data_IF_743335534628
#
_entry.id   IF_743335534628
#
_cell.length_a   1.000
_cell.length_b   1.000
_cell.length_c   1.000
_cell.angle_alpha   90.00
_cell.angle_beta   90.00
_cell.angle_gamma   90.00
#
_symmetry.space_group_name_H-M   'P 1'
#
loop_
_entity.id
_entity.type
_entity.pdbx_description
1 polymer ?
#
# COMPACT_ATOMS: atom_id res chain seq x y z
N UNK A 1 -21.89 -25.61 16.45
CA UNK A 1 -20.51 -25.82 15.09
C UNK A 1 -21.48 -25.29 14.00
N UNK A 2 -21.57 -24.48 13.39
CA UNK A 2 -22.07 -24.02 12.32
C UNK A 2 -20.99 -24.65 11.24
N UNK A 3 -21.81 -25.66 9.96
CA UNK A 3 -20.76 -25.47 9.05
C UNK A 3 -19.92 -24.51 8.09
N UNK A 4 -18.52 -24.73 8.79
CA UNK A 4 -17.75 -23.63 7.63
C UNK A 4 -17.80 -24.19 6.15
N UNK A 5 -18.71 -23.82 5.52
CA UNK A 5 -18.67 -24.02 3.92
C UNK A 5 -18.37 -22.26 3.80
N UNK A 6 -16.62 -22.79 2.48
CA UNK A 6 -16.16 -21.67 2.47
C UNK A 6 -17.15 -20.54 1.75
N UNK A 7 -16.62 -19.03 1.52
CA UNK A 7 -17.42 -18.13 0.81
C UNK A 7 -17.37 -18.64 -0.48
N UNK A 8 -18.06 -18.35 -1.05
CA UNK A 8 -18.31 -18.76 -2.50
C UNK A 8 -17.74 -16.92 -3.40
N UNK A 9 -17.90 -16.52 -2.82
CA UNK A 9 -17.73 -14.43 -3.46
C UNK A 9 -18.94 -14.51 -4.49
N UNK A 10 -19.68 -15.17 -4.63
CA UNK A 10 -20.80 -14.86 -5.76
C UNK A 10 -21.34 -13.75 -6.01
N UNK A 11 -21.32 -12.48 -4.96
CA UNK A 11 -21.53 -11.09 -4.92
C UNK A 11 -20.23 -10.33 -4.74
N UNK A 12 -20.16 -9.43 -5.55
CA UNK A 12 -19.51 -8.52 -5.10
C UNK A 12 -19.49 -6.62 -4.79
N UNK A 13 -19.26 -6.16 -4.16
CA UNK A 13 -19.58 -4.94 -3.65
C UNK A 13 -18.51 -3.89 -4.40
N UNK A 14 -19.59 -3.21 -5.15
CA UNK A 14 -18.69 -2.21 -6.33
C UNK A 14 -18.84 -0.75 -5.55
N UNK A 15 -20.11 -0.92 -4.67
CA UNK A 15 -19.64 1.12 -4.29
C UNK A 15 -19.24 0.63 -2.37
N UNK A 16 -19.49 2.28 -1.96
CA UNK A 16 -18.65 1.86 -0.57
C UNK A 16 -19.60 0.90 0.19
N UNK A 17 -19.12 0.58 1.35
CA UNK A 17 -20.11 -1.06 2.26
C UNK A 17 -21.16 0.48 3.06
N UNK A 18 -22.05 -0.31 3.36
CA UNK A 18 -23.49 0.07 4.12
C UNK A 18 -22.44 1.29 5.19
N UNK A 19 -21.46 0.92 5.78
CA UNK A 19 -21.11 1.57 7.35
C UNK A 19 -20.70 2.90 6.80
N UNK A 20 -20.45 3.40 5.28
CA UNK A 20 -19.65 4.51 4.81
C UNK A 20 -20.90 5.72 5.74
N UNK A 21 -22.34 5.52 5.78
CA UNK A 21 -23.11 6.41 6.18
C UNK A 21 -23.10 6.66 7.74
N UNK A 22 -22.94 5.30 8.08
CA UNK A 22 -22.47 5.26 9.87
C UNK A 22 -20.85 6.12 10.73
N UNK A 23 -20.00 5.87 9.25
CA UNK A 23 -18.59 6.29 9.58
C UNK A 23 -19.19 8.45 9.14
N UNK A 24 -20.18 8.66 8.60
CA UNK A 24 -19.97 10.13 7.87
C UNK A 24 -19.36 10.42 6.92
N UNK A 25 -19.21 9.05 6.04
CA UNK A 25 -17.84 9.64 4.90
C UNK A 25 -18.78 9.83 3.27
N UNK A 26 -18.84 10.86 3.47
CA UNK A 26 -19.38 11.16 1.68
C UNK A 26 -18.51 11.10 0.72
N UNK A 27 -18.52 9.96 0.19
CA UNK A 27 -17.56 9.23 -0.93
C UNK A 27 -18.23 10.32 -2.41
N UNK A 28 -16.87 11.47 -3.37
CA UNK A 28 -17.58 12.36 -4.46
C UNK A 28 -17.99 11.41 -5.19
N UNK A 29 -19.40 12.20 -5.41
CA UNK A 29 -20.56 11.37 -6.85
C UNK A 29 -19.48 11.56 -7.90
N UNK A 30 -20.20 11.39 -8.77
CA UNK A 30 -19.43 10.26 -10.25
C UNK A 30 -19.36 11.94 -10.93
N UNK A 31 -19.81 12.32 -11.46
CA UNK A 31 -19.21 13.90 -11.69
C UNK A 31 -17.42 14.04 -11.44
N UNK A 32 -17.66 14.14 -9.68
CA UNK A 32 -16.77 15.11 -9.28
C UNK A 32 -15.42 13.91 -9.16
N UNK A 33 -15.63 12.72 -8.94
CA UNK A 33 -14.76 11.25 -9.49
C UNK A 33 -14.15 11.30 -10.85
N UNK A 34 -15.10 11.39 -11.71
CA UNK A 34 -14.71 12.48 -13.41
C UNK A 34 -13.76 13.30 -13.80
N UNK A 35 -14.25 14.23 -12.84
CA UNK A 35 -13.42 15.39 -12.45
C UNK A 35 -11.94 15.52 -12.57
N UNK A 36 -11.66 14.77 -10.99
CA UNK A 36 -10.55 14.51 -10.08
C UNK A 36 -9.81 13.56 -11.13
N UNK A 37 -10.45 12.74 -12.02
CA UNK A 37 -8.92 12.55 -13.16
C UNK A 37 -8.13 13.49 -13.90
N UNK A 38 -8.82 14.75 -14.38
CA UNK A 38 -8.47 15.34 -15.32
C UNK A 38 -7.59 16.64 -15.03
N UNK A 39 -6.79 17.20 -16.09
CA UNK A 39 -5.66 18.45 -15.23
C UNK A 39 -6.37 19.49 -14.75
N UNK A 40 -7.64 19.94 -15.47
CA UNK A 40 -7.93 21.03 -15.40
C UNK A 40 -9.24 21.15 -14.11
N UNK A 41 -9.33 19.50 -13.77
CA UNK A 41 -10.13 19.48 -12.53
C UNK A 41 -11.65 19.54 -13.01
N UNK A 42 -12.18 19.60 -14.10
CA UNK A 42 -13.38 19.10 -14.77
C UNK A 42 -14.03 18.03 -15.11
N UNK A 43 -15.15 18.05 -15.38
CA UNK A 43 -16.09 16.99 -16.11
C UNK A 43 -15.84 16.80 -17.62
N UNK A 44 -14.77 15.67 -18.16
CA UNK A 44 -15.16 16.01 -19.81
C UNK A 44 -15.72 15.40 -20.42
N UNK A 45 -17.39 15.32 -19.45
CA UNK A 45 -18.38 14.74 -20.31
C UNK A 45 -19.39 16.03 -20.42
N UNK A 46 -18.68 17.35 -19.37
CA UNK A 46 -19.14 18.55 -19.38
C UNK A 46 -19.09 19.57 -20.64
N UNK A 47 -19.44 19.59 -21.89
CA UNK A 47 -19.42 19.87 -23.24
C UNK A 47 -20.10 21.04 -22.88
N UNK A 48 -20.18 22.63 -24.05
CA UNK A 48 -20.56 23.55 -24.34
C UNK A 48 -22.26 23.09 -24.54
N UNK A 49 -23.08 23.53 -24.32
CA UNK A 49 -24.27 22.98 -24.61
C UNK A 49 -25.23 21.76 -23.90
N UNK A 50 -24.46 21.21 -23.19
CA UNK A 50 -25.10 19.78 -22.73
C UNK A 50 -25.65 20.23 -21.32
N UNK A 51 -27.35 19.66 -21.35
CA UNK A 51 -27.78 19.62 -19.87
C UNK A 51 -26.99 19.64 -18.83
N UNK A 52 -27.11 20.05 -17.39
CA UNK A 52 -26.55 19.23 -16.08
C UNK A 52 -27.26 17.88 -16.16
N UNK A 53 -28.14 17.82 -16.18
CA UNK A 53 -29.30 16.39 -16.12
C UNK A 53 -28.67 15.23 -17.04
N UNK A 54 -28.49 15.81 -18.06
CA UNK A 54 -27.56 15.00 -18.74
C UNK A 54 -26.29 14.56 -18.60
N UNK A 55 -25.03 15.76 -18.12
CA UNK A 55 -24.02 15.49 -17.77
C UNK A 55 -23.81 14.46 -16.91
N UNK A 56 -24.94 14.97 -15.73
CA UNK A 56 -24.85 13.69 -14.71
C UNK A 56 -25.52 12.28 -14.99
N UNK A 57 -26.21 11.81 -15.52
CA UNK A 57 -26.69 10.71 -16.41
C UNK A 57 -25.35 9.95 -16.61
N UNK A 58 -24.53 10.52 -17.97
CA UNK A 58 -23.64 10.24 -18.32
C UNK A 58 -22.59 9.91 -17.30
N UNK A 59 -22.29 10.66 -16.43
CA UNK A 59 -21.25 10.55 -15.54
C UNK A 59 -21.72 9.30 -14.76
N UNK A 60 -22.34 9.29 -14.23
CA UNK A 60 -23.30 8.06 -13.28
C UNK A 60 -23.05 6.99 -14.18
N UNK A 61 -23.75 6.66 -15.18
CA UNK A 61 -23.34 5.45 -16.31
C UNK A 61 -21.56 5.32 -16.76
N UNK A 62 -20.97 6.40 -16.80
CA UNK A 62 -19.49 6.01 -16.65
C UNK A 62 -18.78 5.51 -15.32
N UNK A 63 -19.50 5.61 -14.38
CA UNK A 63 -18.96 4.92 -13.07
C UNK A 63 -19.52 3.89 -13.06
N UNK A 64 -20.55 3.40 -13.40
CA UNK A 64 -21.29 2.19 -13.35
C UNK A 64 -20.54 1.35 -14.47
N UNK A 65 -19.57 1.79 -15.08
CA UNK A 65 -18.98 0.74 -16.13
C UNK A 65 -17.61 0.51 -15.11
N UNK A 66 -16.94 1.89 -14.72
CA UNK A 66 -15.37 1.53 -14.33
C UNK A 66 -15.23 0.58 -12.69
N UNK A 67 -16.95 0.45 -12.40
CA UNK A 67 -17.64 -0.11 -10.70
C UNK A 67 -16.47 -1.24 -10.77
N UNK A 68 -16.67 -2.12 -11.67
CA UNK A 68 -16.28 -3.40 -11.94
C UNK A 68 -14.58 -3.85 -11.79
N UNK A 69 -13.79 -2.72 -12.27
CA UNK A 69 -12.83 -2.53 -12.46
C UNK A 69 -11.52 -1.99 -10.93
N UNK A 70 -12.86 -0.81 -10.90
CA UNK A 70 -12.37 0.28 -9.36
C UNK A 70 -13.59 0.18 -8.66
N UNK A 71 -13.81 -0.39 -7.73
CA UNK A 71 -15.02 -0.19 -6.80
C UNK A 71 -14.48 0.94 -6.01
N UNK A 72 -16.03 1.28 -4.90
CA UNK A 72 -15.79 2.20 -3.79
C UNK A 72 -14.48 1.85 -2.93
N UNK A 73 -14.09 2.61 -2.26
CA UNK A 73 -13.63 2.31 -0.99
C UNK A 73 -14.53 1.44 -0.32
N UNK A 74 -14.10 0.39 0.12
CA UNK A 74 -14.29 -0.82 0.44
C UNK A 74 -15.17 -0.18 2.32
N UNK A 75 -14.34 0.93 3.11
CA UNK A 75 -14.98 1.27 4.08
C UNK A 75 -15.88 0.54 5.16
N UNK A 76 -15.04 -0.24 6.41
CA UNK A 76 -15.82 -1.09 7.23
C UNK A 76 -15.48 -0.83 8.52
N UNK A 77 -16.25 -1.37 9.99
CA UNK A 77 -15.98 -0.65 11.16
C UNK A 77 -14.66 -0.48 11.41
N UNK A 78 -14.01 0.59 12.10
CA UNK A 78 -12.39 0.79 12.67
C UNK A 78 -11.57 0.52 11.42
N UNK A 79 -11.66 0.91 9.91
CA UNK A 79 -11.20 1.26 9.03
C UNK A 79 -10.79 3.05 9.40
N UNK A 80 -9.26 2.79 8.09
CA UNK A 80 -8.73 4.43 8.52
C UNK A 80 -10.13 5.24 8.42
N UNK A 81 -10.78 5.14 7.20
CA UNK A 81 -12.01 6.37 6.40
C UNK A 81 -12.96 6.44 7.62
N UNK A 82 -13.08 5.12 8.56
CA UNK A 82 -14.19 5.35 9.48
C UNK A 82 -13.36 6.22 11.04
N UNK A 83 -12.53 6.39 11.04
CA UNK A 83 -11.48 7.71 11.91
C UNK A 83 -11.56 8.78 11.38
N UNK A 84 -11.08 8.81 9.97
CA UNK A 84 -11.09 10.19 9.15
C UNK A 84 -11.86 10.21 8.07
N UNK A 85 -13.35 10.20 8.73
CA UNK A 85 -14.09 10.40 7.30
C UNK A 85 -14.23 11.96 6.43
N UNK A 86 -13.32 12.72 6.88
CA UNK A 86 -13.47 13.83 6.24
C UNK A 86 -12.23 13.85 5.92
N UNK A 87 -11.11 13.10 5.30
CA UNK A 87 -9.44 13.10 4.74
C UNK A 87 -9.91 13.48 3.08
N UNK A 88 -8.99 14.75 3.41
CA UNK A 88 -9.05 15.54 2.32
C UNK A 88 -8.59 14.97 1.04
N UNK A 89 -9.95 14.95 -0.10
CA UNK A 89 -9.39 14.04 -1.35
C UNK A 89 -8.66 14.99 -2.31
N UNK A 90 -7.60 14.83 -2.46
CA UNK A 90 -6.63 14.66 -3.58
C UNK A 90 -6.82 14.74 -5.34
N UNK A 91 -7.34 15.46 -5.80
CA UNK A 91 -7.55 15.48 -7.53
C UNK A 91 -6.28 15.47 -7.88
N UNK A 92 -6.48 14.98 -9.26
CA UNK A 92 -4.89 14.69 -10.50
C UNK A 92 -5.24 16.85 -10.06
N UNK A 93 -5.58 17.59 -10.42
CA UNK A 93 -5.36 19.15 -10.10
C UNK A 93 -4.96 19.25 -9.51
N UNK A 94 -5.58 18.86 -7.95
CA UNK A 94 -4.96 19.57 -6.75
C UNK A 94 -3.47 18.90 -6.29
N UNK A 95 -3.63 17.93 -6.89
CA UNK A 95 -1.67 17.29 -6.49
C UNK A 95 -0.76 17.78 -7.72
N UNK A 96 -1.76 18.23 -9.18
CA UNK A 96 -0.58 18.84 -9.80
C UNK A 96 0.20 20.40 -9.84
N UNK A 97 -0.75 21.17 -8.81
CA UNK A 97 -0.52 22.49 -8.34
C UNK A 97 -0.02 22.18 -6.87
N UNK A 98 -0.02 21.47 -6.48
CA UNK A 98 0.84 20.76 -4.87
C UNK A 98 2.42 21.10 -5.51
N UNK A 99 2.90 22.08 -3.95
CA UNK A 99 4.24 22.95 -4.55
C UNK A 99 5.17 21.95 -3.68
N UNK A 100 4.78 20.55 -2.46
CA UNK A 100 5.51 19.85 -2.04
C UNK A 100 5.82 18.48 -2.78
N UNK A 101 4.81 18.13 -3.94
CA UNK A 101 4.67 16.58 -4.65
C UNK A 101 6.23 16.55 -5.14
N UNK A 102 7.38 17.52 -5.17
CA UNK A 102 8.69 17.51 -5.68
C UNK A 102 8.29 16.70 -7.33
N UNK A 103 8.35 17.71 -8.49
CA UNK A 103 8.47 17.45 -9.80
C UNK A 103 9.68 16.61 -9.99
N UNK A 104 9.56 15.31 -10.60
CA UNK A 104 10.35 14.98 -11.35
C UNK A 104 11.21 15.31 -12.45
N UNK A 105 12.69 15.20 -12.70
CA UNK A 105 13.32 15.95 -13.76
C UNK A 105 13.77 14.65 -14.16
N UNK A 106 14.76 14.93 -15.78
CA UNK A 106 15.58 13.88 -16.05
C UNK A 106 17.26 14.35 -14.75
N UNK A 107 17.68 15.20 -14.37
CA UNK A 107 18.97 15.25 -13.46
C UNK A 107 18.42 14.32 -12.00
N UNK A 108 16.87 14.24 -11.73
CA UNK A 108 16.37 13.84 -10.26
C UNK A 108 15.31 12.57 -10.60
N UNK A 109 15.60 11.32 -11.34
CA UNK A 109 14.58 10.58 -11.16
C UNK A 109 14.87 9.21 -10.82
N UNK A 110 15.87 8.78 -10.21
CA UNK A 110 16.01 7.39 -9.64
C UNK A 110 15.75 7.62 -8.09
N UNK A 111 14.80 6.25 -8.38
CA UNK A 111 14.48 5.59 -6.82
C UNK A 111 15.20 4.54 -6.58
N UNK A 112 15.85 4.71 -5.35
CA UNK A 112 16.36 4.23 -4.80
C UNK A 112 15.87 3.51 -3.60
N UNK A 113 16.50 1.83 -3.04
CA UNK A 113 16.23 0.92 -2.30
C UNK A 113 17.31 0.68 -2.02
N UNK A 114 16.85 1.16 0.04
CA UNK A 114 18.01 0.95 1.00
C UNK A 114 17.88 -0.75 1.52
N UNK A 115 18.53 -1.72 1.56
CA UNK A 115 18.54 -2.21 1.87
C UNK A 115 18.52 -2.61 3.69
N UNK A 116 18.18 -3.49 4.28
CA UNK A 116 17.57 -3.73 5.38
C UNK A 116 19.59 -3.38 6.35
N UNK A 117 19.56 -2.46 7.45
CA UNK A 117 20.76 -2.38 8.09
C UNK A 117 21.46 -4.00 8.39
N UNK A 118 22.72 -4.00 8.49
CA UNK A 118 23.31 -5.30 9.45
C UNK A 118 23.45 -5.10 10.42
N UNK A 119 22.99 -6.59 11.40
CA UNK A 119 23.27 -5.81 12.54
C UNK A 119 24.43 -6.33 13.12
N UNK A 120 25.51 -5.46 13.71
CA UNK A 120 27.12 -5.63 13.88
C UNK A 120 26.98 -7.16 14.94
N UNK A 121 27.81 -7.67 15.33
CA UNK A 121 28.13 -8.82 16.51
C UNK A 121 27.94 -7.93 17.36
N UNK A 122 28.72 -6.90 17.92
CA UNK A 122 28.68 -6.36 18.80
C UNK A 122 27.10 -6.02 19.46
N UNK A 123 26.33 -6.17 18.60
CA UNK A 123 25.05 -5.62 18.88
C UNK A 123 23.76 -7.04 18.53
N UNK A 124 24.37 -8.36 18.43
CA UNK A 124 23.86 -9.10 18.25
C UNK A 124 22.52 -9.83 18.95
N UNK A 125 22.42 -8.88 20.39
CA UNK A 125 20.72 -8.88 20.69
C UNK A 125 19.89 -8.58 19.79
N UNK A 126 20.13 -7.49 19.27
CA UNK A 126 19.03 -6.80 18.20
C UNK A 126 18.54 -8.23 17.37
N UNK A 127 19.13 -8.58 16.75
CA UNK A 127 18.43 -9.55 16.31
C UNK A 127 17.17 -10.42 16.94
N UNK A 128 17.24 -10.73 18.15
CA UNK A 128 15.63 -10.86 18.95
C UNK A 128 14.93 -9.88 18.81
N UNK A 129 15.11 -8.57 18.67
CA UNK A 129 14.12 -7.79 18.27
C UNK A 129 13.11 -7.69 16.69
N UNK A 130 13.78 -8.44 16.09
CA UNK A 130 13.19 -8.65 14.39
C UNK A 130 11.97 -10.27 14.24
N UNK A 131 12.29 -10.83 15.84
CA UNK A 131 11.89 -11.71 15.64
C UNK A 131 10.18 -11.96 15.90
N UNK A 132 8.98 -11.99 16.32
CA UNK A 132 7.70 -12.05 17.02
C UNK A 132 7.79 -12.95 17.61
N UNK A 133 6.60 -12.34 19.09
CA UNK A 133 7.15 -13.37 19.84
C UNK A 133 5.22 -14.16 19.84
N UNK A 134 5.48 -15.52 19.67
CA UNK A 134 4.51 -16.27 18.94
C UNK A 134 4.11 -17.65 20.51
N UNK A 135 2.97 -18.13 20.24
CA UNK A 135 2.45 -19.11 20.74
C UNK A 135 2.79 -20.40 20.23
N UNK A 136 3.47 -20.76 19.47
CA UNK A 136 3.90 -22.05 18.52
C UNK A 136 4.99 -21.70 17.79
N UNK A 137 6.13 -21.64 18.62
CA UNK A 137 7.45 -21.33 17.92
C UNK A 137 7.88 -22.23 16.36
N UNK A 138 7.84 -23.38 16.94
CA UNK A 138 8.35 -24.83 16.28
C UNK A 138 7.44 -24.60 14.41
N UNK A 139 6.57 -23.73 13.98
CA UNK A 139 6.37 -23.45 12.49
C UNK A 139 7.07 -22.36 12.01
N UNK A 140 7.19 -21.64 12.20
CA UNK A 140 7.79 -19.78 11.37
C UNK A 140 9.36 -19.73 12.22
N UNK A 141 10.07 -20.51 13.24
CA UNK A 141 11.26 -19.83 13.10
C UNK A 141 11.90 -19.42 12.01
N UNK A 142 12.32 -20.36 10.80
CA UNK A 142 12.96 -19.95 9.40
C UNK A 142 12.33 -19.31 8.88
N UNK A 143 11.24 -18.58 8.91
CA UNK A 143 11.03 -17.69 7.87
C UNK A 143 12.14 -16.44 7.98
N UNK A 144 12.97 -16.02 6.76
CA UNK A 144 13.92 -14.57 6.57
C UNK A 144 12.89 -13.82 6.23
N UNK A 145 12.95 -12.61 6.19
CA UNK A 145 12.46 -11.48 5.91
C UNK A 145 12.68 -10.72 4.49
N UNK A 146 11.39 -11.10 3.59
CA UNK A 146 11.41 -10.26 2.37
C UNK A 146 12.38 -10.20 1.67
N UNK A 147 12.97 -10.18 0.50
CA UNK A 147 14.55 -9.87 -0.49
C UNK A 147 14.05 -8.63 -0.60
N UNK A 148 15.21 -7.82 -0.53
CA UNK A 148 15.36 -6.50 -1.41
C UNK A 148 15.40 -6.41 -2.35
N UNK A 149 15.95 -7.63 -3.11
CA UNK A 149 16.03 -7.67 -4.69
C UNK A 149 14.05 -7.59 -5.10
N UNK A 150 13.85 -8.63 -4.56
CA UNK A 150 12.19 -8.83 -5.11
C UNK A 150 11.33 -7.29 -4.54
N UNK A 151 11.68 -6.62 -3.63
CA UNK A 151 11.56 -5.18 -3.34
C UNK A 151 11.68 -4.30 -4.93
N UNK A 152 13.06 -4.25 -5.09
CA UNK A 152 13.69 -3.57 -6.57
C UNK A 152 12.80 -3.63 -7.40
N UNK A 153 12.40 -5.32 -7.52
CA UNK A 153 12.05 -5.50 -9.03
C UNK A 153 10.74 -5.46 -8.84
N UNK A 154 9.50 -5.32 -8.09
CA UNK A 154 8.51 -4.72 -8.19
C UNK A 154 8.17 -3.37 -7.89
N UNK A 155 9.09 -2.70 -7.59
CA UNK A 155 9.07 -1.13 -7.78
C UNK A 155 9.54 -0.60 -9.14
N UNK A 156 10.08 -1.12 -9.89
CA UNK A 156 10.42 -1.27 -11.53
C UNK A 156 9.79 -1.58 -12.15
N UNK A 157 8.55 -2.35 -11.80
CA UNK A 157 7.66 -2.95 -12.48
C UNK A 157 6.69 -1.94 -12.61
N UNK A 158 6.34 -1.66 -11.02
CA UNK A 158 4.98 -1.10 -10.65
C UNK A 158 5.42 1.08 -10.73
N UNK A 159 6.60 1.27 -10.93
CA UNK A 159 7.05 2.80 -11.70
C UNK A 159 7.58 2.08 -12.57
N UNK A 160 7.36 1.65 -13.74
CA UNK A 160 7.94 1.55 -14.99
C UNK A 160 8.16 2.63 -15.54
N UNK A 161 9.53 2.80 -16.12
CA UNK A 161 10.47 3.91 -16.52
C UNK A 161 10.86 5.09 -15.92
N UNK A 162 10.93 4.18 -14.47
CA UNK A 162 12.10 4.84 -13.50
C UNK A 162 13.47 4.17 -13.89
N UNK A 163 14.40 4.57 -13.45
CA UNK A 163 15.50 3.87 -12.81
C UNK A 163 15.33 2.94 -11.42
N UNK A 164 15.47 2.37 -11.09
CA UNK A 164 15.04 1.67 -9.66
C UNK A 164 16.68 1.10 -9.11
N UNK A 165 17.41 1.51 -8.62
CA UNK A 165 18.80 0.92 -7.85
C UNK A 165 18.20 0.64 -6.59
N UNK A 166 19.64 -0.23 -6.14
CA UNK A 166 20.18 -0.46 -4.85
C UNK A 166 20.66 0.65 -4.04
N UNK A 167 20.53 1.65 -3.19
CA UNK A 167 21.60 2.25 -2.34
C UNK A 167 23.34 2.17 -2.44
N UNK A 168 24.28 2.62 -3.14
CA UNK A 168 24.85 2.34 -2.64
C UNK A 168 25.89 1.66 -1.57
N UNK A 169 25.58 2.24 -0.65
CA UNK A 169 26.00 2.22 1.11
C UNK A 169 25.03 0.78 1.67
N UNK A 170 25.91 0.10 2.52
CA UNK A 170 25.55 -0.57 3.21
C UNK A 170 25.29 0.00 5.15
N UNK A 171 24.30 0.06 5.50
CA UNK A 171 23.69 0.64 6.42
C UNK A 171 24.30 -0.52 7.58
N UNK A 172 24.51 0.09 8.71
CA UNK A 172 24.78 -0.96 10.11
C UNK A 172 24.30 -0.28 11.38
N UNK A 173 23.15 -0.82 12.14
CA UNK A 173 23.48 -0.90 13.18
C UNK A 173 25.18 -1.21 14.34
N UNK A 174 25.02 0.05 14.83
CA UNK A 174 26.13 0.23 15.95
C UNK A 174 25.88 0.66 17.19
N UNK A 175 26.45 -0.02 18.27
CA UNK A 175 26.31 0.89 19.81
C UNK A 175 26.38 2.45 19.79
N UNK A 176 25.77 3.24 19.91
CA UNK A 176 25.43 4.46 20.29
C UNK A 176 26.23 4.52 21.61
N UNK A 177 27.47 5.04 21.18
CA UNK A 177 28.13 6.17 22.61
C UNK A 177 27.86 7.31 22.80
N UNK A 178 27.64 7.86 24.17
CA UNK A 178 27.54 9.03 24.16
C UNK A 178 28.56 9.56 24.71
N UNK A 179 28.90 10.96 24.12
CA UNK A 179 30.66 11.40 24.46
C UNK A 179 30.90 11.94 26.04
N UNK A 180 29.94 11.71 27.17
CA UNK A 180 30.29 11.97 28.00
C UNK A 180 30.84 11.00 29.06
N UNK A 181 31.98 11.17 29.49
CA UNK A 181 32.37 10.06 30.82
C UNK A 181 31.32 10.18 32.04
N UNK A 182 30.74 9.08 32.04
CA UNK A 182 30.30 8.33 33.30
C UNK A 182 29.16 7.73 33.14
N UNK A 183 29.72 6.19 32.27
CA UNK A 183 28.43 5.03 31.92
C UNK A 183 28.70 4.03 33.36
N UNK A 184 28.49 3.74 34.57
CA UNK A 184 28.10 2.65 34.67
C UNK A 184 27.19 1.51 34.01
N UNK A 185 28.03 0.63 33.57
CA UNK A 185 27.15 -0.70 33.92
C UNK A 185 25.51 -0.48 33.94
N UNK A 186 25.13 -0.45 33.21
CA UNK A 186 23.47 -1.15 32.68
C UNK A 186 23.59 -1.15 31.12
N UNK A 187 22.56 -1.83 30.79
CA UNK A 187 22.78 -1.95 29.39
C UNK A 187 21.40 -1.28 29.08
N UNK A 188 21.78 0.12 28.51
CA UNK A 188 20.86 0.90 28.20
C UNK A 188 20.59 0.24 26.44
N UNK A 189 19.30 -0.40 26.66
CA UNK A 189 18.81 -0.19 24.97
C UNK A 189 18.08 1.05 24.41
N UNK A 190 18.24 2.03 25.37
CA UNK A 190 17.29 3.21 25.06
C UNK A 190 17.38 3.99 23.73
N UNK A 191 18.95 3.51 23.12
CA UNK A 191 19.40 3.95 22.11
C UNK A 191 20.36 2.91 21.39
N UNK A 192 20.03 3.06 20.15
CA UNK A 192 21.16 2.43 18.78
C UNK A 192 21.28 3.21 18.15
N UNK A 193 22.57 3.32 17.66
CA UNK A 193 23.19 3.92 16.15
C UNK A 193 22.94 3.35 14.97
N UNK A 194 22.62 4.17 14.14
CA UNK A 194 22.74 3.66 12.47
C UNK A 194 23.39 4.49 11.83
N UNK A 195 24.86 3.41 11.67
CA UNK A 195 26.09 4.31 10.94
C UNK A 195 26.04 3.96 8.70
N UNK A 196 26.61 5.21 8.81
CA UNK A 196 26.87 5.31 7.07
C UNK A 196 28.03 6.20 7.18
N UNK A 197 28.96 4.90 7.07
CA UNK A 197 30.46 5.64 6.81
C UNK A 197 30.92 5.77 8.08
N UNK A 198 31.66 6.80 8.19
CA UNK A 198 31.45 7.99 9.34
C UNK A 198 30.49 8.64 10.54
N UNK A 199 29.09 8.77 9.57
CA UNK A 199 28.32 9.27 10.64
C UNK A 199 27.22 8.46 10.75
N UNK A 200 27.00 8.76 11.96
CA UNK A 200 25.86 7.74 12.86
C UNK A 200 24.83 8.66 13.50
N UNK A 201 23.54 8.13 12.93
CA UNK A 201 22.50 8.80 13.57
C UNK A 201 21.83 7.77 14.79
N UNK A 202 21.74 8.57 15.91
CA UNK A 202 20.76 7.85 17.10
C UNK A 202 19.52 7.24 16.61
N UNK A 203 19.29 6.16 17.10
CA UNK A 203 17.74 6.05 16.86
C UNK A 203 17.40 5.43 18.36
N UNK A 204 15.98 6.07 18.77
CA UNK A 204 15.50 6.00 20.24
C UNK A 204 15.22 4.19 20.03
N UNK A 205 14.82 4.02 20.92
CA UNK A 205 14.01 2.19 21.26
C UNK A 205 13.22 2.40 21.89
N UNK A 206 11.93 2.06 21.85
CA UNK A 206 11.05 1.51 23.44
C UNK A 206 10.44 0.11 23.33
N UNK A 207 10.00 -0.29 24.41
CA UNK A 207 9.47 -1.48 24.58
C UNK A 207 8.35 -1.57 23.84
N UNK A 208 7.70 -3.14 23.46
CA UNK A 208 6.34 -2.66 22.18
C UNK A 208 5.16 -2.86 23.30
N UNK A 209 4.11 -1.99 23.18
CA UNK A 209 2.99 -2.48 24.06
C UNK A 209 2.45 -3.26 23.73
N UNK A 210 2.03 -3.93 23.00
CA UNK A 210 1.19 -5.44 22.91
C UNK A 210 2.25 -6.49 22.82
N UNK A 211 3.46 -6.59 23.20
CA UNK A 211 4.62 -7.08 23.55
C UNK A 211 4.74 -8.56 22.30
N UNK A 212 4.29 -7.67 20.89
CA UNK A 212 4.19 -8.93 19.95
C UNK A 212 5.77 -8.93 19.32
N UNK A 213 6.56 -7.84 19.05
CA UNK A 213 8.16 -7.75 19.65
C UNK A 213 8.51 -7.24 20.73
N UNK A 214 10.21 -7.51 20.78
CA UNK A 214 10.91 -7.46 22.29
C UNK A 214 10.91 -5.72 22.00
N UNK A 215 11.22 -4.89 21.33
CA UNK A 215 11.48 -3.46 21.55
C UNK A 215 11.55 -3.08 19.58
N UNK A 216 10.97 -1.55 19.60
CA UNK A 216 10.85 -0.90 18.53
C UNK A 216 12.00 -0.08 18.34
N UNK A 217 11.97 0.63 16.69
CA UNK A 217 12.87 1.47 16.22
C UNK A 217 11.96 2.83 16.55
N UNK A 218 12.44 3.93 16.66
CA UNK A 218 11.70 5.24 16.39
C UNK A 218 11.89 4.86 14.81
N UNK A 219 10.72 5.78 14.11
CA UNK A 219 10.55 5.96 12.75
C UNK A 219 11.05 7.26 12.40
N UNK A 220 10.54 8.37 12.87
CA UNK A 220 11.16 9.45 12.75
C UNK A 220 13.05 9.68 12.67
N UNK A 221 13.44 8.96 13.52
CA UNK A 221 15.02 9.08 13.70
C UNK A 221 15.60 8.57 12.65
N UNK A 222 14.65 7.63 12.06
CA UNK A 222 15.49 6.47 10.71
C UNK A 222 14.88 7.45 9.65
N UNK A 223 13.72 8.23 9.22
CA UNK A 223 13.39 8.65 8.25
C UNK A 223 14.45 10.06 8.32
N UNK A 224 15.18 10.88 9.61
CA UNK A 224 16.00 11.88 9.88
C UNK A 224 17.18 11.78 9.08
N UNK A 225 17.42 10.14 9.12
CA UNK A 225 18.82 9.45 8.72
C UNK A 225 18.43 9.51 7.00
N UNK A 226 17.42 8.98 6.63
CA UNK A 226 17.45 9.10 5.22
C UNK A 226 17.32 9.99 4.46
N UNK A 227 17.08 11.30 5.35
CA UNK A 227 16.83 12.63 4.39
C UNK A 227 18.85 13.21 4.08
N UNK A 228 19.47 12.78 5.36
CA UNK A 228 20.78 12.78 5.32
C UNK A 228 21.61 12.73 3.98
N UNK A 229 20.72 11.33 4.02
CA UNK A 229 21.47 10.34 3.09
C UNK A 229 20.82 10.47 1.25
N UNK A 230 20.06 10.99 1.38
CA UNK A 230 19.43 11.28 0.04
C UNK A 230 20.18 11.16 -0.98
N UNK A 231 20.41 11.08 -1.83
CA UNK A 231 21.46 11.06 -3.10
C UNK A 231 20.81 12.31 -4.40
N UNK A 232 21.56 13.16 -5.08
CA UNK A 232 21.14 13.96 -5.50
C UNK A 232 20.45 13.54 -6.94
N UNK A 233 20.92 12.86 -7.03
CA UNK A 233 20.01 12.11 -8.41
C UNK A 233 19.03 11.75 -7.97
N UNK A 234 18.68 11.32 -7.19
CA UNK A 234 17.24 10.55 -6.32
C UNK A 234 16.11 11.63 -6.11
N UNK A 235 15.67 10.51 -7.44
CA UNK A 235 13.79 11.26 -7.04
C UNK A 235 13.06 10.69 -5.58
N UNK A 236 13.60 9.85 -4.78
CA UNK A 236 13.39 9.32 -3.42
C UNK A 236 14.37 8.10 -3.31
N UNK A 237 14.42 7.98 -1.71
CA UNK A 237 14.45 6.60 -1.40
C UNK A 237 13.43 5.99 -0.34
N UNK A 238 13.60 4.58 -0.56
CA UNK A 238 12.24 3.63 0.16
C UNK A 238 13.80 3.03 1.06
N UNK A 239 13.54 2.92 2.36
CA UNK A 239 14.18 1.99 3.45
C UNK A 239 13.45 1.00 3.65
N UNK A 240 13.86 0.05 3.75
CA UNK A 240 13.45 -1.42 4.15
C UNK A 240 14.08 -1.80 5.18
N UNK A 241 13.10 -2.13 6.27
CA UNK A 241 13.29 -2.56 7.51
C UNK A 241 12.65 -3.28 7.84
N UNK A 242 13.41 -4.50 8.55
CA UNK A 242 13.28 -5.70 9.67
C UNK A 242 12.73 -5.76 11.08
N UNK A 243 12.69 -4.57 11.55
CA UNK A 243 12.17 -4.64 12.77
C UNK A 243 11.08 -3.66 12.93
N UNK A 244 9.96 -3.92 14.11
CA UNK A 244 9.10 -3.15 14.29
C UNK A 244 9.11 -1.74 14.37
N UNK A 245 8.43 -0.78 14.15
CA UNK A 245 8.39 1.09 14.05
C UNK A 245 7.56 1.19 14.84
N UNK A 246 8.26 2.77 15.22
CA UNK A 246 6.64 3.37 16.27
C UNK A 246 7.20 5.10 15.34
N UNK A 247 6.23 6.03 15.77
CA UNK A 247 6.89 7.24 15.12
C UNK A 247 6.32 8.20 16.71
N UNK A 248 5.56 8.14 17.60
CA UNK A 248 5.51 8.42 19.17
C UNK A 248 4.76 7.97 20.15
N UNK A 249 4.42 8.30 20.95
CA UNK A 249 4.38 7.92 21.87
C UNK A 249 2.37 6.92 21.90
N UNK A 250 1.83 7.60 21.23
CA UNK A 250 0.50 7.18 20.99
C UNK A 250 0.35 6.46 20.27
N UNK A 251 1.56 6.32 18.94
CA UNK A 251 1.52 4.93 18.19
C UNK A 251 1.63 3.63 19.02
N UNK A 252 0.57 2.70 18.33
CA UNK A 252 0.48 1.23 18.86
C UNK A 252 2.07 0.71 18.00
N UNK A 253 2.42 1.08 16.21
CA UNK A 253 3.59 0.61 15.74
C UNK A 253 2.85 1.40 14.32
N UNK A 254 4.16 1.11 13.62
CA UNK A 254 3.89 1.84 11.98
C UNK A 254 4.60 0.78 11.24
N UNK A 255 3.94 0.59 10.15
CA UNK A 255 4.44 -0.43 8.90
C UNK A 255 5.05 0.80 7.82
N UNK A 256 4.58 0.98 7.97
CA UNK A 256 5.51 2.38 6.86
C UNK A 256 5.26 3.95 7.55
N UNK A 257 5.88 4.65 6.37
CA UNK A 257 5.92 6.06 6.55
C UNK A 257 6.54 7.29 5.49
N UNK A 258 6.19 7.79 4.78
CA UNK A 258 6.81 8.68 4.22
C UNK A 258 6.51 9.85 4.15
N UNK A 259 8.15 10.75 4.32
CA UNK A 259 8.04 12.34 4.36
C UNK A 259 8.17 12.77 3.12
N UNK A 260 7.01 13.22 2.31
CA UNK A 260 7.15 12.81 1.00
C UNK A 260 7.55 14.02 0.53
N UNK A 261 7.45 15.36 1.12
CA UNK A 261 8.76 16.46 0.64
C UNK A 261 9.53 16.54 0.47
N UNK A 262 10.09 15.37 1.38
CA UNK A 262 11.36 15.49 1.41
C UNK A 262 12.18 14.04 0.43
N UNK A 263 11.33 13.46 0.41
CA UNK A 263 11.45 12.14 -1.17
C UNK A 263 12.12 11.13 -0.13
N UNK A 264 11.44 10.70 0.74
CA UNK A 264 12.24 9.53 1.74
C UNK A 264 11.12 8.98 2.44
N UNK A 265 11.32 7.64 2.55
CA UNK A 265 10.03 7.21 3.27
C UNK A 265 10.88 5.74 3.86
N UNK A 266 10.41 5.04 4.87
CA UNK A 266 10.75 3.87 4.93
C UNK A 266 9.66 3.09 5.36
N UNK A 267 9.49 1.29 5.15
CA UNK A 267 9.11 0.44 5.35
C UNK A 267 9.60 -1.06 5.91
N UNK A 268 8.61 -0.97 7.23
CA UNK A 268 8.72 -2.29 8.07
C UNK A 268 8.19 -3.37 7.31
N UNK A 269 8.84 -4.36 7.58
CA UNK A 269 8.24 -5.97 7.51
C UNK A 269 7.65 -6.43 8.73
N UNK A 270 8.23 -6.34 9.87
CA UNK A 270 8.01 -6.84 10.74
C UNK A 270 6.50 -7.01 11.49
N UNK A 271 5.95 -6.22 11.27
CA UNK A 271 4.42 -6.18 11.67
C UNK A 271 4.26 -7.49 10.38
N UNK A 272 3.99 -7.59 8.92
CA UNK A 272 3.22 -8.13 8.03
C UNK A 272 4.06 -9.69 8.11
N UNK A 273 4.95 -10.06 9.27
CA UNK A 273 4.95 -11.33 9.64
C UNK A 273 4.29 -12.78 9.70
N UNK A 274 4.02 -13.54 8.96
CA UNK A 274 2.72 -14.47 8.56
C UNK A 274 2.07 -15.31 10.63
N UNK A 275 3.64 -15.13 11.44
CA UNK A 275 3.24 -15.68 12.38
C UNK A 275 2.38 -14.47 13.37
N UNK A 276 2.15 -13.61 12.87
CA UNK A 276 1.32 -12.19 13.75
C UNK A 276 -0.50 -12.75 13.53
N UNK A 277 -0.50 -13.19 12.11
CA UNK A 277 -1.80 -13.28 11.62
C UNK A 277 -2.92 -13.60 12.73
N UNK A 278 -2.73 -14.93 13.53
CA UNK A 278 -3.97 -15.70 14.28
C UNK A 278 -3.93 -14.13 15.49
N UNK A 279 -2.95 -13.44 16.02
CA UNK A 279 -3.49 -12.05 16.68
C UNK A 279 -4.23 -10.74 16.23
N UNK A 280 -3.88 -10.82 14.68
CA UNK A 280 -4.74 -10.16 14.22
C UNK A 280 -5.97 -10.33 13.54
N UNK A 281 -6.01 -11.27 13.79
CA UNK A 281 -7.54 -12.12 13.55
C UNK A 281 -7.75 -12.18 11.84
N UNK A 282 -6.89 -12.42 10.94
CA UNK A 282 -6.55 -12.24 9.84
C UNK A 282 -7.54 -13.02 8.81
N UNK A 283 -8.86 -12.72 7.97
CA UNK A 283 -9.21 -13.24 7.68
C UNK A 283 -8.86 -13.77 5.86
N UNK A 284 -8.20 -14.71 6.14
CA UNK A 284 -7.34 -14.91 4.39
C UNK A 284 -8.78 -15.07 3.32
N UNK A 285 -10.02 -16.00 3.62
CA UNK A 285 -11.15 -16.08 2.36
C UNK A 285 -11.90 -14.52 2.10
N UNK A 286 -10.77 -13.39 2.52
CA UNK A 286 -11.60 -12.24 2.34
C UNK A 286 -10.70 -11.43 2.59
N UNK A 287 -9.53 -11.43 2.26
CA UNK A 287 -8.20 -10.60 1.43
C UNK A 287 -8.28 -10.38 0.17
N UNK A 288 -7.95 -8.97 -0.23
CA UNK A 288 -7.89 -8.76 -1.91
C UNK A 288 -7.48 -9.74 -2.45
N UNK A 289 -8.37 -9.97 -3.47
CA UNK A 289 -9.52 -9.32 -4.09
C UNK A 289 -11.04 -9.64 -3.52
N UNK A 290 -11.06 -11.39 -2.89
CA UNK A 290 -12.37 -11.39 -2.06
C UNK A 290 -12.82 -10.35 -0.74
N UNK A 291 -11.72 -9.19 -0.44
CA UNK A 291 -12.35 -7.93 0.50
C UNK A 291 -13.45 -7.54 0.05
N UNK A 292 -13.55 -7.46 -0.92
CA UNK A 292 -15.00 -7.11 -2.00
C UNK A 292 -16.47 -8.32 -2.05
N UNK A 293 -16.22 -9.28 -1.13
CA UNK A 293 -17.66 -9.97 -1.24
C UNK A 293 -18.41 -9.56 -0.19
N UNK A 294 -19.77 -8.85 -0.83
CA UNK A 294 -20.53 -8.29 -0.17
C UNK A 294 -21.28 -9.19 1.28
N UNK A 295 -21.18 -10.77 1.15
CA UNK A 295 -21.92 -11.28 2.07
C UNK A 295 -20.73 -11.12 3.22
N UNK A 296 -19.55 -10.67 3.11
CA UNK A 296 -18.03 -11.04 4.07
C UNK A 296 -18.64 -9.24 4.42
N UNK A 297 -18.67 -8.26 3.83
CA UNK A 297 -18.76 -7.10 4.14
C UNK A 297 -20.10 -6.29 4.96
N UNK A 298 -20.87 -7.07 4.66
CA UNK A 298 -22.72 -7.17 5.40
C UNK A 298 -22.10 -7.57 6.71
N UNK A 299 -21.69 -8.76 6.44
CA UNK A 299 -21.57 -9.71 7.95
C UNK A 299 -20.52 -8.18 8.63
N UNK A 300 -19.59 -8.07 8.72
CA UNK A 300 -18.92 -6.96 9.14
C UNK A 300 -19.42 -5.96 9.73
N UNK A 301 -20.51 -4.92 8.82
CA UNK A 301 -21.35 -3.81 9.37
C UNK A 301 -22.23 -4.32 10.37
N UNK A 302 -23.01 -5.69 10.18
CA UNK A 302 -24.12 -6.38 11.29
C UNK A 302 -23.99 -6.28 12.42
N UNK A 303 -22.39 -6.53 13.23
CA UNK A 303 -21.82 -6.92 14.29
C UNK A 303 -22.01 -5.31 14.88
N UNK A 304 -22.12 -4.29 14.52
CA UNK A 304 -22.66 -2.84 14.78
C UNK A 304 -23.63 -2.22 14.66
N UNK A 305 -24.51 -3.68 14.42
CA UNK A 305 -26.21 -2.80 14.81
C UNK A 305 -26.72 -2.71 13.28
N UNK A 306 -26.10 -2.54 12.48
CA UNK A 306 -26.55 -2.45 11.06
C UNK A 306 -26.98 -3.30 10.50
N UNK A 307 -28.28 -3.20 9.90
CA UNK A 307 -28.84 -4.47 9.26
C UNK A 307 -28.49 -4.23 7.56
N UNK A 308 -28.67 -5.48 6.94
CA UNK A 308 -27.71 -5.24 5.52
C UNK A 308 -29.09 -5.04 4.39
N UNK A 309 -28.46 -3.78 3.20
CA UNK A 309 -28.92 -3.28 2.68
C UNK A 309 -29.17 -4.27 1.48
N UNK A 310 -30.38 -4.64 1.03
CA UNK A 310 -30.57 -5.42 -0.05
C UNK A 310 -29.64 -5.26 -1.33
N UNK A 311 -29.35 -6.90 -1.69
CA UNK A 311 -28.33 -6.53 -3.09
C UNK A 311 -29.08 -6.08 -3.96
N UNK A 312 -29.34 -4.70 -4.70
CA UNK A 312 -29.19 -4.15 -5.45
C UNK A 312 -28.25 -4.53 -7.09
N UNK A 313 -28.63 -5.91 -7.96
CA UNK A 313 -27.69 -6.41 -8.60
C UNK A 313 -27.21 -5.15 -9.77
N UNK A 314 -26.37 -4.50 -9.87
CA UNK A 314 -25.89 -4.21 -10.87
C UNK A 314 -25.82 -4.82 -12.47
N UNK A 315 -26.24 -4.14 -13.14
CA UNK A 315 -26.43 -4.86 -14.29
C UNK A 315 -24.94 -5.50 -15.17
N UNK A 316 -23.83 -4.94 -14.31
CA UNK A 316 -22.37 -5.00 -14.62
C UNK A 316 -21.55 -6.08 -13.67
N UNK A 317 -22.48 -6.64 -12.76
CA UNK A 317 -21.80 -7.42 -11.71
C UNK A 317 -21.59 -8.78 -12.14
N UNK A 318 -22.32 -8.96 -13.71
CA UNK A 318 -22.20 -10.44 -14.51
C UNK A 318 -21.60 -10.32 -15.72
N UNK A 319 -20.65 -9.18 -15.67
CA UNK A 319 -19.46 -9.25 -16.47
C UNK A 319 -18.35 -9.76 -16.70
N UNK A 320 -17.71 -10.43 -17.32
CA UNK A 320 -16.41 -10.78 -17.28
C UNK A 320 -14.97 -9.45 -16.81
N UNK A 321 -15.68 -9.37 -15.37
CA UNK A 321 -14.52 -7.79 -14.89
C UNK A 321 -13.33 -8.59 -14.08
N UNK A 322 -12.38 -7.09 -14.42
CA UNK A 322 -11.08 -7.18 -13.77
C UNK A 322 -11.07 -7.59 -12.07
N UNK A 323 -12.41 -7.25 -11.62
CA UNK A 323 -12.51 -7.86 -9.90
C UNK A 323 -12.94 -9.35 -10.40
N UNK A 324 -13.54 -9.50 -10.56
CA UNK A 324 -14.37 -10.84 -10.84
C UNK A 324 -13.40 -11.97 -11.26
N UNK A 325 -12.35 -11.83 -12.05
CA UNK A 325 -11.46 -12.52 -12.96
C UNK A 325 -10.47 -12.73 -11.83
N UNK A 326 -10.16 -11.62 -11.05
CA UNK A 326 -9.49 -11.64 -9.91
C UNK A 326 -9.98 -12.42 -8.52
N UNK A 327 -10.88 -11.88 -8.54
CA UNK A 327 -11.84 -13.10 -7.52
C UNK A 327 -11.91 -14.46 -7.71
N UNK A 328 -12.02 -15.02 -8.78
CA UNK A 328 -12.28 -16.06 -9.54
C UNK A 328 -10.67 -17.25 -9.21
N UNK A 329 -9.66 -16.26 -8.91
CA UNK A 329 -8.22 -16.90 -9.03
C UNK A 329 -8.28 -17.27 -7.04
N UNK A 330 -8.43 -16.36 -6.50
CA UNK A 330 -8.94 -16.69 -4.77
C UNK A 330 -9.77 -17.11 -4.39
N UNK A 331 -10.62 -17.80 -5.30
CA UNK A 331 -12.07 -18.91 -4.51
C UNK A 331 -11.78 -19.72 -4.14
N UNK A 332 -10.76 -20.41 -3.93
CA UNK A 332 -10.43 -21.24 -2.64
C UNK A 332 -9.58 -20.93 -1.43
N UNK A 333 -10.40 -21.10 -0.59
CA UNK A 333 -9.41 -21.30 0.91
C UNK A 333 -8.16 -21.48 1.11
N UNK A 334 -6.94 -20.82 0.94
CA UNK A 334 -5.41 -20.80 1.09
C UNK A 334 -4.99 -20.10 1.72
N UNK A 335 -4.47 -20.87 2.65
CA UNK A 335 -3.40 -20.70 3.55
C UNK A 335 -1.95 -21.15 3.35
N UNK A 336 -1.48 -20.52 2.91
CA UNK A 336 -0.07 -20.88 2.69
C UNK A 336 0.56 -21.82 3.32
N UNK A 337 0.81 -23.38 2.92
CA UNK A 337 1.39 -24.24 3.81
C UNK A 337 2.65 -24.59 4.04
N UNK A 338 3.41 -24.05 2.51
CA UNK A 338 4.72 -24.28 2.43
C UNK A 338 5.35 -22.81 2.95
N UNK A 339 6.78 -23.36 3.06
CA UNK A 339 8.01 -22.08 3.88
C UNK A 339 7.81 -20.72 2.21
N UNK A 340 7.69 -21.30 1.36
CA UNK A 340 7.94 -20.56 0.06
C UNK A 340 6.49 -19.50 0.12
N UNK A 341 5.26 -20.08 0.19
CA UNK A 341 4.02 -19.51 0.34
C UNK A 341 4.05 -18.37 1.23
N UNK A 342 4.37 -18.81 2.05
CA UNK A 342 4.08 -18.02 3.60
C UNK A 342 5.58 -16.84 3.35
N UNK A 343 6.50 -16.90 3.20
CA UNK A 343 7.47 -15.92 2.26
C UNK A 343 6.89 -15.05 1.47
N UNK A 344 6.17 -15.57 0.35
CA UNK A 344 5.46 -14.75 -0.64
C UNK A 344 4.40 -13.83 -0.08
N UNK A 345 3.55 -14.68 1.09
CA UNK A 345 2.58 -13.87 1.36
C UNK A 345 3.25 -12.68 2.26
N UNK A 346 4.18 -12.77 3.16
CA UNK A 346 4.76 -12.45 3.75
C UNK A 346 4.98 -10.73 2.90
N UNK A 347 6.29 -11.04 2.07
CA UNK A 347 6.04 -9.81 0.90
C UNK A 347 4.67 -9.64 -0.16
N UNK A 348 4.22 -10.04 -0.01
CA UNK A 348 2.84 -9.23 -1.10
C UNK A 348 2.03 -8.21 -0.12
N UNK A 349 2.21 -8.36 1.36
CA UNK A 349 2.07 -7.27 2.40
C UNK A 349 3.18 -6.14 2.14
N UNK A 350 4.36 -6.34 2.13
CA UNK A 350 5.52 -5.46 2.24
C UNK A 350 5.82 -4.92 0.82
N UNK A 351 5.15 -5.51 -0.19
CA UNK A 351 4.94 -4.96 -1.57
C UNK A 351 3.94 -3.67 -1.36
N UNK A 352 3.30 -4.03 -1.28
CA UNK A 352 1.38 -2.99 -0.83
C UNK A 352 2.02 -1.96 -0.21
N UNK A 353 2.94 -1.79 0.83
CA UNK A 353 3.20 -0.76 1.30
C UNK A 353 4.33 0.34 1.02
N UNK A 354 5.31 -0.60 0.16
CA UNK A 354 6.39 0.04 -0.53
C UNK A 354 6.05 0.88 -1.66
N UNK A 355 4.98 0.39 -2.27
CA UNK A 355 4.16 1.23 -3.61
C UNK A 355 3.27 2.12 -3.40
N UNK A 356 2.77 2.09 -1.70
CA UNK A 356 2.07 3.35 -1.22
C UNK A 356 2.84 4.19 -0.98
N UNK A 357 4.16 3.78 0.15
CA UNK A 357 4.65 4.70 0.35
C UNK A 357 5.82 5.68 -0.33
N UNK A 358 6.03 5.02 -1.39
CA UNK A 358 6.54 5.37 -2.61
C UNK A 358 5.33 6.63 -3.26
N UNK A 359 4.61 6.16 -3.17
CA UNK A 359 3.24 7.26 -3.76
C UNK A 359 3.39 8.36 -3.00
N UNK A 360 3.36 8.60 -1.53
CA UNK A 360 3.79 9.63 -0.95
C UNK A 360 4.88 10.72 -1.77
N UNK A 361 6.10 9.43 -1.79
CA UNK A 361 7.41 10.31 -2.65
C UNK A 361 6.60 11.04 -3.83
N UNK A 362 5.66 11.19 -4.64
CA UNK A 362 4.85 11.54 -5.28
C UNK A 362 4.40 12.66 -5.20
N UNK A 363 4.27 12.96 -3.92
CA UNK A 363 3.01 14.15 -3.28
C UNK A 363 1.74 13.75 -3.52
N UNK A 364 1.55 12.30 -3.37
CA UNK A 364 0.02 11.60 -3.48
C UNK A 364 -0.44 11.23 -1.74
N UNK A 365 -1.33 12.01 -1.72
CA UNK A 365 -2.21 11.76 -0.25
C UNK A 365 -2.92 10.37 -0.30
N UNK A 366 -3.66 10.20 1.00
CA UNK A 366 -4.65 9.61 0.88
C UNK A 366 -5.72 9.28 -0.16
N UNK A 367 -6.48 8.35 -0.39
CA UNK A 367 -7.32 7.82 -1.08
C UNK A 367 -8.43 7.68 -1.17
N UNK A 368 -9.47 8.72 -1.34
CA UNK A 368 -11.25 8.39 -1.09
C UNK A 368 -11.78 8.52 -2.46
N UNK A 369 -11.25 8.49 -2.92
CA UNK A 369 -12.39 8.11 -4.63
C UNK A 369 -12.32 6.53 -5.33
N UNK A 370 -11.74 5.70 -4.77
CA UNK A 370 -11.78 4.10 -5.38
C UNK A 370 -11.22 3.58 -4.23
N UNK A 371 -11.44 2.03 -4.53
CA UNK A 371 -10.65 1.44 -3.99
C UNK A 371 -9.27 1.52 -4.09
N UNK A 372 -8.50 1.47 -3.64
CA UNK A 372 -7.03 2.43 -4.04
C UNK A 372 -5.71 1.73 -2.87
N UNK A 373 -4.32 1.76 -3.38
CA UNK A 373 -3.27 1.21 -2.88
C UNK A 373 -2.68 2.24 -1.89
N UNK A 374 -3.54 3.60 -2.66
CA UNK A 374 -3.54 4.72 -1.61
C UNK A 374 -4.43 5.14 -0.72
N UNK A 375 -5.34 4.22 -0.12
CA UNK A 375 -5.86 4.55 1.18
C UNK A 375 -5.27 4.40 1.92
N UNK A 376 -5.43 5.44 3.15
CA UNK A 376 -5.19 4.96 4.32
C UNK A 376 -5.39 3.79 5.08
N UNK A 377 -4.91 3.23 5.72
CA UNK A 377 -5.14 2.19 6.70
C UNK A 377 -4.61 1.99 8.32
N UNK A 378 -5.92 1.83 8.72
CA UNK A 378 -5.60 1.96 10.32
C UNK A 378 -4.73 0.70 11.34
N UNK A 379 -4.84 -0.56 10.24
CA UNK A 379 -4.28 -1.80 10.73
C UNK A 379 -4.03 -2.33 9.62
N UNK A 380 -3.87 -3.70 10.49
CA UNK A 380 -3.65 -5.42 9.77
C UNK A 380 -4.46 -5.57 8.71
N UNK A 381 -5.78 -5.91 9.66
CA UNK A 381 -6.92 -6.57 8.71
C UNK A 381 -7.71 -5.79 7.62
N UNK A 382 -7.34 -3.99 8.11
CA UNK A 382 -7.62 -3.15 6.90
C UNK A 382 -6.51 -3.38 5.64
N UNK A 383 -4.80 -3.22 5.70
CA UNK A 383 -4.38 -3.47 5.06
C UNK A 383 -4.37 -5.15 4.05
N UNK A 384 -4.51 -5.76 4.49
CA UNK A 384 -5.35 -7.17 3.80
C UNK A 384 -5.81 -6.82 2.59
N UNK A 385 -7.09 -5.82 2.74
CA UNK A 385 -8.13 -6.07 2.16
C UNK A 385 -7.88 -5.03 1.15
N UNK A 386 -6.49 -3.63 1.11
CA UNK A 386 -6.88 -2.65 0.15
C UNK A 386 -6.13 -3.79 -1.27
N UNK A 387 -6.42 -2.88 -2.69
CA UNK A 387 -5.83 -3.34 -3.63
C UNK A 387 -4.33 -3.38 -3.76
N UNK A 388 -3.83 -4.06 -4.70
CA UNK A 388 -2.72 -3.38 -5.10
C UNK A 388 -2.43 -2.62 -6.10
N UNK A 389 -3.22 -1.85 -6.94
CA UNK A 389 -3.12 -1.10 -7.87
C UNK A 389 -3.79 0.37 -7.42
N UNK A 390 -3.16 1.34 -8.47
CA UNK A 390 -3.68 2.25 -8.33
C UNK A 390 -4.75 3.10 -8.87
N UNK A 391 -5.68 3.69 -8.22
CA UNK A 391 -7.06 3.37 -9.11
C UNK A 391 -6.93 4.64 -10.24
N UNK A 392 -7.95 5.23 -11.07
CA UNK A 392 -7.83 6.30 -12.15
C UNK A 392 -7.32 7.58 -11.34
N UNK A 393 -7.61 7.94 -10.65
CA UNK A 393 -7.45 9.25 -10.14
C UNK A 393 -6.04 9.61 -9.85
N UNK A 394 -5.10 8.46 -9.11
CA UNK A 394 -3.68 8.28 -8.68
C UNK A 394 -2.87 7.69 -9.45
N UNK A 395 -3.74 6.88 -10.68
CA UNK A 395 -2.99 6.38 -11.45
C UNK A 395 -2.78 7.61 -12.65
N UNK A 396 -3.43 8.68 -12.80
CA UNK A 396 -3.15 10.01 -13.53
C UNK A 396 -2.15 10.89 -12.99
N UNK A 397 -1.90 10.79 -12.04
CA UNK A 397 -0.71 11.66 -11.40
C UNK A 397 0.48 10.37 -11.35
N UNK A 398 0.51 9.46 -11.14
CA UNK A 398 1.95 8.85 -11.53
C UNK A 398 2.62 8.34 -13.18
N UNK A 399 1.21 8.93 -13.73
CA UNK A 399 1.56 8.05 -15.53
C UNK A 399 2.09 9.71 -15.74
N UNK A 400 1.01 10.81 -15.30
CA UNK A 400 1.35 12.09 -15.52
C UNK A 400 2.75 12.30 -15.59
N UNK A 401 3.56 12.24 -13.89
CA UNK A 401 4.87 12.72 -13.62
C UNK A 401 5.91 11.81 -14.55
N UNK A 402 5.34 10.35 -14.50
CA UNK A 402 6.75 9.76 -15.45
C UNK A 402 6.19 9.83 -17.25
N UNK A 403 5.20 9.64 -17.38
CA UNK A 403 4.65 10.12 -19.19
C UNK A 403 5.56 11.12 -19.57
N UNK A 404 4.48 12.38 -19.04
CA UNK A 404 4.50 13.62 -19.10
C UNK A 404 5.90 14.91 -18.63
N UNK A 405 6.05 14.34 -17.51
CA UNK A 405 6.85 14.99 -16.85
C UNK A 405 8.11 14.64 -17.35
N UNK A 406 8.67 13.29 -17.08
CA UNK A 406 10.20 13.02 -17.40
C UNK A 406 10.18 12.31 -18.44
N UNK A 407 9.09 11.71 -19.59
CA UNK A 407 9.56 11.16 -20.75
C UNK A 407 9.14 12.54 -21.95
N UNK A 408 8.65 13.17 -21.29
CA UNK A 408 8.41 14.55 -22.56
C UNK A 408 7.10 13.86 -23.30
N UNK A 409 6.13 12.82 -23.41
CA UNK A 409 5.12 11.74 -23.50
C UNK A 409 3.75 12.69 -23.60
N UNK A 410 2.86 12.92 -24.82
CA UNK A 410 1.96 14.19 -24.61
C UNK A 410 0.82 13.00 -24.26
N UNK A 411 -0.48 13.33 -24.34
CA UNK A 411 -1.71 13.02 -24.04
C UNK A 411 -1.70 11.05 -24.41
N UNK A 412 -1.59 10.88 -25.67
CA UNK A 412 -1.78 9.70 -26.64
C UNK A 412 -0.34 8.61 -25.76
N UNK A 413 1.01 9.00 -25.85
CA UNK A 413 1.82 8.64 -25.22
C UNK A 413 1.73 8.20 -23.56
N UNK A 414 1.08 9.20 -22.91
CA UNK A 414 0.49 8.63 -21.50
C UNK A 414 -0.32 7.43 -21.66
N UNK A 415 -1.25 7.69 -22.33
CA UNK A 415 -2.36 6.13 -22.41
C UNK A 415 -1.55 5.09 -22.84
N UNK A 416 -0.83 5.18 -23.69
CA UNK A 416 0.28 3.70 -24.29
C UNK A 416 1.23 3.03 -23.16
N UNK A 417 1.96 4.48 -22.35
CA UNK A 417 2.37 4.19 -20.77
C UNK A 417 1.13 3.58 -19.74
N UNK A 418 0.17 3.78 -19.67
CA UNK A 418 -0.08 2.75 -18.96
C UNK A 418 -0.47 1.74 -19.31
N UNK A 419 -0.37 1.50 -20.22
CA UNK A 419 -0.54 0.00 -21.07
C UNK A 419 1.12 -0.70 -20.98
N UNK A 420 1.67 0.00 -20.93
CA UNK A 420 3.31 -0.57 -20.62
C UNK A 420 3.92 -0.63 -18.80
N UNK A 421 3.24 0.42 -18.47
CA UNK A 421 3.56 0.00 -17.11
C UNK A 421 2.60 -1.39 -16.35
N UNK A 422 1.25 -1.65 -16.81
CA UNK A 422 0.39 -2.73 -16.82
C UNK A 422 1.03 -4.15 -17.06
N UNK A 423 1.59 -3.74 -18.42
CA UNK A 423 2.22 -5.18 -19.32
C UNK A 423 3.62 -5.53 -18.05
N UNK A 424 4.42 -4.56 -17.65
CA UNK A 424 5.50 -4.83 -16.51
C UNK A 424 5.13 -5.08 -15.13
N UNK A 425 3.91 -4.92 -14.94
CA UNK A 425 3.98 -5.52 -13.58
C UNK A 425 3.04 -6.75 -13.83
N UNK A 426 1.90 -7.26 -14.96
CA UNK A 426 1.77 -8.64 -15.40
C UNK A 426 2.99 -9.45 -15.41
N UNK A 427 4.10 -9.19 -16.08
CA UNK A 427 5.04 -9.88 -15.95
C UNK A 427 6.22 -10.18 -14.73
N UNK A 428 5.89 -9.36 -13.67
CA UNK A 428 6.33 -9.39 -12.62
C UNK A 428 5.37 -10.58 -11.82
N UNK A 429 4.55 -9.89 -12.11
CA UNK A 429 3.25 -10.98 -11.46
C UNK A 429 3.21 -12.56 -11.96
N UNK A 430 3.43 -12.68 -13.03
CA UNK A 430 3.95 -14.45 -14.24
C UNK A 430 4.42 -14.66 -12.93
N UNK A 431 6.04 -14.41 -12.40
CA UNK A 431 7.01 -15.04 -11.86
C UNK A 431 6.53 -14.86 -10.49
N UNK A 432 5.90 -14.37 -9.85
CA UNK A 432 5.05 -14.69 -8.23
C UNK A 432 3.65 -15.22 -8.52
N UNK A 433 2.98 -16.05 -9.58
CA UNK A 433 2.01 -16.43 -9.62
C UNK A 433 1.63 -17.77 -8.74
N UNK A 434 2.45 -18.06 -7.49
CA UNK A 434 2.38 -19.12 -6.28
C UNK A 434 2.25 -18.21 -5.26
N UNK A 435 1.62 -16.97 -5.21
CA UNK A 435 0.89 -15.94 -4.28
C UNK A 435 0.01 -15.64 -4.63
N UNK A 436 -1.29 -16.00 -4.04
CA UNK A 436 -2.88 -15.44 -4.41
C UNK A 436 -2.97 -13.97 -4.40
N UNK A 437 -2.30 -12.71 -4.01
CA UNK A 437 -2.48 -11.60 -4.71
C UNK A 437 -1.41 -11.03 -5.84
N UNK A 438 -0.66 -12.05 -6.03
CA UNK A 438 -0.08 -11.48 -7.44
C UNK A 438 -0.51 -12.22 -8.44
N UNK A 439 -1.09 -13.63 -8.22
CA UNK A 439 -1.87 -14.12 -8.96
C UNK A 439 -3.06 -13.44 -9.26
N UNK A 440 -3.99 -12.77 -8.73
CA UNK A 440 -5.15 -12.28 -8.81
C UNK A 440 -4.97 -11.00 -9.36
N UNK A 441 -4.10 -10.04 -8.91
CA UNK A 441 -3.70 -8.75 -9.61
C UNK A 441 -3.20 -9.02 -11.52
N UNK A 442 -2.14 -10.14 -11.32
CA UNK A 442 -2.20 -10.50 -12.64
C UNK A 442 -3.20 -11.15 -13.71
N UNK A 443 -4.36 -11.62 -13.30
CA UNK A 443 -5.88 -11.64 -13.88
C UNK A 443 -6.41 -10.40 -13.91
N UNK A 444 -6.57 -9.22 -12.99
CA UNK A 444 -6.98 -7.89 -12.97
C UNK A 444 -6.56 -7.37 -14.19
N UNK A 445 -5.15 -7.08 -14.07
CA UNK A 445 -4.70 -6.57 -15.55
C UNK A 445 -4.55 -6.81 -16.52
N UNK A 446 -4.45 -8.54 -16.84
CA UNK A 446 -5.15 -8.90 -18.12
C UNK A 446 -6.55 -8.48 -18.16
N UNK A 447 -7.21 -8.79 -18.02
CA UNK A 447 -8.79 -7.49 -17.67
C UNK A 447 -8.71 -6.71 -18.22
N UNK A 448 -7.93 -5.63 -17.26
CA UNK A 448 -7.95 -4.23 -17.54
C UNK A 448 -7.32 -3.97 -18.69
N UNK A 449 -6.09 -4.50 -19.24
CA UNK A 449 -5.62 -3.96 -20.68
C UNK A 449 -6.24 -4.46 -21.34
N UNK A 450 -6.99 -5.52 -21.72
CA UNK A 450 -8.43 -5.65 -22.95
C UNK A 450 -9.05 -4.25 -22.88
N UNK A 451 -10.05 -3.99 -21.82
CA UNK A 451 -11.27 -2.84 -21.35
C UNK A 451 -9.93 -1.63 -22.37
N UNK A 452 -8.32 -1.29 -22.27
CA UNK A 452 -8.24 -0.66 -22.12
C UNK A 452 -7.72 -0.72 -24.24
N UNK A 453 -8.04 -1.81 -24.57
CA UNK A 453 -7.68 -1.79 -26.34
C UNK A 453 -8.82 -1.72 -26.79
N UNK A 454 -9.88 -2.21 -25.83
CA UNK A 454 -11.45 -2.02 -27.02
C UNK A 454 -11.50 -0.52 -26.71
#
# INVERSE_FOLDING_TARGET
MASNKACRHDELLLECSPWAVEAGFERPDAAKRLAATTRNGRNPLSTKGKPAKTVKKLSQEAAEQLAPSFPGPLLLPKDELNWDPDCPPQSFRSWLVEIERNRITPDRRTLYVVAPPIVESSMSYMNTWAQPTTTNPDKLDDLDPPSADASLQYLSAFYHGLPVKFFPEQLRFVPWTESSQRARSRKNYEYVGLARNDLCTRIRTRQVPDKRFKRQLNLNDILDAAIEMLPDDAYSIVLLMNFDLFEDDDDDFCCGRAYGGSRVCVVSTARYHPALDAYENLDYDHMWPASHCKKFADRLCAVEGLEPEEHQKSTHETLDSPLQQAVEITRKVYIPPTIEGQSGLWFSRVARTLVHEVGHCFGIGHCIYYACNLQGTSGMAEDVRQPPYLCPVCLEKVAYAIACELQARDQAGKEEYIKERYRAIAEFCVTWKHVDLFAAYGAWIRARLQQLSD
#
